data_IF_081614265818
#
_entry.id   IF_081614265818
#
_cell.length_a   1.000
_cell.length_b   1.000
_cell.length_c   1.000
_cell.angle_alpha   90.00
_cell.angle_beta   90.00
_cell.angle_gamma   90.00
#
_symmetry.space_group_name_H-M   'P 1'
#
loop_
_entity.id
_entity.type
_entity.pdbx_description
1 polymer ?
#
# COMPACT_ATOMS: atom_id res chain seq x y z
N UNK A 1 -13.16 7.77 -17.48
CA UNK A 1 -11.81 8.15 -16.92
C UNK A 1 -11.15 8.55 -15.58
N UNK A 2 -12.45 9.52 -15.04
CA UNK A 2 -12.26 9.60 -13.50
C UNK A 2 -12.79 8.18 -12.72
N UNK A 3 -13.84 7.06 -13.05
CA UNK A 3 -14.08 5.77 -12.36
C UNK A 3 -13.06 5.03 -12.50
N UNK A 4 -12.12 5.25 -13.42
CA UNK A 4 -11.01 4.18 -13.72
C UNK A 4 -10.16 4.12 -12.69
N UNK A 5 -9.49 5.89 -12.59
CA UNK A 5 -8.58 6.12 -11.81
C UNK A 5 -9.03 5.88 -10.30
N UNK A 6 -10.47 6.12 -9.82
CA UNK A 6 -10.55 5.77 -8.41
C UNK A 6 -10.68 4.20 -8.26
N UNK A 7 -10.85 3.73 -9.40
CA UNK A 7 -10.93 1.78 -9.44
C UNK A 7 -9.65 1.46 -9.20
N UNK A 8 -8.34 1.62 -9.80
CA UNK A 8 -7.03 1.79 -9.72
C UNK A 8 -6.36 2.17 -8.43
N UNK A 9 -7.23 3.10 -8.14
CA UNK A 9 -6.68 3.83 -6.37
C UNK A 9 -7.10 2.71 -5.46
N UNK A 10 -8.24 2.37 -5.43
CA UNK A 10 -9.27 1.28 -4.90
C UNK A 10 -8.05 -0.10 -4.69
N UNK A 11 -7.82 -0.65 -5.87
CA UNK A 11 -7.11 -1.78 -5.95
C UNK A 11 -5.51 -1.67 -5.79
N UNK A 12 -4.17 -0.57 -5.69
CA UNK A 12 -3.50 -0.07 -4.79
C UNK A 12 -3.63 -0.42 -3.51
N UNK A 13 -5.12 0.13 -3.20
CA UNK A 13 -4.90 0.43 -1.37
C UNK A 13 -4.91 -1.08 -0.96
N UNK A 14 -6.09 -2.03 -1.30
CA UNK A 14 -6.24 -3.68 -1.16
C UNK A 14 -5.05 -4.07 -1.30
N UNK A 15 -4.30 -3.79 -2.43
CA UNK A 15 -3.35 -4.26 -2.98
C UNK A 15 -2.12 -4.59 -1.58
N UNK A 16 -1.94 -2.95 -1.45
CA UNK A 16 -1.03 -2.99 -0.44
C UNK A 16 -1.22 -3.23 0.83
N UNK A 17 -2.78 -3.52 1.35
CA UNK A 17 -3.02 -3.72 2.51
C UNK A 17 -3.32 -5.66 3.06
N UNK A 18 -3.08 -6.05 1.28
CA UNK A 18 -2.99 -7.64 1.94
C UNK A 18 -1.83 -7.65 1.51
N UNK A 19 -0.75 -7.27 0.68
CA UNK A 19 0.49 -7.40 0.56
C UNK A 19 1.02 -8.22 1.93
N UNK A 20 1.20 -7.90 3.41
CA UNK A 20 1.52 -8.76 4.56
C UNK A 20 0.86 -10.20 4.04
N UNK A 21 -0.41 -10.69 4.21
CA UNK A 21 -1.07 -11.55 4.25
C UNK A 21 -0.79 -12.54 2.75
N UNK A 22 -0.13 -11.94 1.84
CA UNK A 22 -0.01 -12.56 0.79
C UNK A 22 1.66 -12.91 0.87
N UNK A 23 1.86 -12.73 1.83
CA UNK A 23 3.49 -13.08 1.95
C UNK A 23 3.51 -14.16 2.91
N UNK A 24 2.40 -14.61 3.43
CA UNK A 24 2.22 -15.70 4.40
C UNK A 24 1.89 -16.82 3.06
N UNK A 25 2.55 -18.54 2.95
CA UNK A 25 2.75 -19.05 1.91
C UNK A 25 1.58 -19.61 2.16
N UNK A 26 0.30 -19.73 3.51
CA UNK A 26 -0.23 -20.83 3.57
C UNK A 26 -1.74 -19.93 3.82
N UNK A 27 -1.71 -18.69 2.98
CA UNK A 27 -3.14 -18.03 3.22
C UNK A 27 -3.76 -18.07 1.66
N UNK A 28 -4.16 -18.94 1.28
CA UNK A 28 -5.00 -18.46 -0.34
C UNK A 28 -6.04 -17.73 -0.26
N UNK A 29 -5.76 -16.89 -1.50
CA UNK A 29 -6.90 -15.78 -1.79
C UNK A 29 -7.94 -16.16 -2.10
N UNK A 30 -9.33 -16.07 -2.28
CA UNK A 30 -10.35 -16.73 -2.63
C UNK A 30 -10.63 -16.13 -4.01
N UNK A 31 -10.89 -17.42 -5.19
CA UNK A 31 -10.16 -17.09 -6.40
C UNK A 31 -11.26 -15.67 -7.29
N UNK A 32 -12.33 -15.72 -6.71
CA UNK A 32 -12.95 -14.48 -7.30
C UNK A 32 -12.35 -13.19 -7.05
N UNK A 33 -11.55 -12.93 -5.64
CA UNK A 33 -10.65 -12.05 -5.31
C UNK A 33 -9.41 -12.19 -6.10
N UNK A 34 -8.58 -13.41 -6.50
CA UNK A 34 -7.79 -13.40 -7.75
C UNK A 34 -8.00 -12.90 -8.96
N UNK A 35 -9.04 -13.48 -9.42
CA UNK A 35 -9.75 -12.75 -10.93
C UNK A 35 -9.63 -11.48 -10.80
N UNK A 36 -10.82 -11.10 -9.85
CA UNK A 36 -10.83 -9.39 -9.42
C UNK A 36 -9.17 -9.02 -9.77
N UNK A 37 -8.18 -9.16 -8.67
CA UNK A 37 -7.22 -8.77 -9.14
C UNK A 37 -6.83 -8.79 -10.58
N UNK A 38 -7.08 -9.89 -11.30
CA UNK A 38 -6.39 -9.96 -12.84
C UNK A 38 -7.31 -9.29 -13.35
N UNK A 39 -8.29 -8.99 -13.69
CA UNK A 39 -9.39 -7.92 -14.46
C UNK A 39 -8.42 -6.01 -13.84
N UNK A 40 -8.14 -5.65 -12.93
CA UNK A 40 -7.93 -4.21 -12.79
C UNK A 40 -6.22 -4.26 -13.00
N UNK A 41 -5.83 -5.30 -13.35
CA UNK A 41 -4.30 -5.40 -13.51
C UNK A 41 -3.86 -5.28 -14.55
N UNK A 42 -5.19 -5.80 -15.42
CA UNK A 42 -5.18 -5.15 -17.17
C UNK A 42 -5.25 -3.77 -17.08
N UNK A 43 -6.55 -3.60 -16.39
CA UNK A 43 -6.97 -1.75 -16.44
C UNK A 43 -5.65 -1.09 -15.88
N UNK A 44 -4.76 -1.54 -15.13
CA UNK A 44 -3.39 -1.13 -14.98
C UNK A 44 -2.82 -0.26 -15.89
N UNK A 45 -2.27 -1.78 -16.15
CA UNK A 45 -1.50 -1.65 -17.58
C UNK A 45 -1.69 -0.56 -19.02
N UNK A 46 -2.89 -0.47 -18.85
CA UNK A 46 -3.87 0.28 -20.22
C UNK A 46 -3.54 1.56 -19.87
N UNK A 47 -3.77 2.39 -18.51
CA UNK A 47 -3.94 3.62 -17.62
C UNK A 47 -2.31 3.98 -17.55
N UNK A 48 -1.07 2.45 -17.23
CA UNK A 48 0.48 3.10 -17.23
C UNK A 48 0.69 3.39 -18.72
N UNK A 49 0.30 2.92 -19.92
CA UNK A 49 0.80 3.86 -20.86
C UNK A 49 0.67 5.17 -21.54
N UNK A 50 -0.42 5.48 -20.65
CA UNK A 50 -0.71 7.18 -20.87
C UNK A 50 -0.10 8.00 -20.06
N UNK A 51 0.06 7.24 -18.61
CA UNK A 51 0.32 8.19 -17.41
C UNK A 51 1.11 7.36 -16.95
N UNK A 52 2.49 7.60 -16.43
CA UNK A 52 3.55 6.68 -15.51
C UNK A 52 3.12 6.58 -14.02
N UNK A 53 1.97 6.18 -14.14
CA UNK A 53 1.56 5.63 -12.69
C UNK A 53 2.44 4.97 -11.61
N UNK A 54 3.25 4.09 -12.25
CA UNK A 54 3.97 3.33 -11.45
C UNK A 54 4.85 4.17 -11.09
N UNK A 55 5.60 5.36 -11.71
CA UNK A 55 6.13 6.32 -11.33
C UNK A 55 5.96 7.07 -9.58
N UNK A 56 4.37 7.83 -10.12
CA UNK A 56 3.78 8.54 -9.52
C UNK A 56 3.13 7.80 -8.09
N UNK A 57 3.11 6.52 -8.60
CA UNK A 57 2.84 5.60 -7.19
C UNK A 57 4.06 5.10 -6.15
N UNK A 58 5.33 4.80 -6.95
CA UNK A 58 6.16 4.88 -6.19
C UNK A 58 6.77 5.95 -5.62
N UNK A 59 6.56 7.31 -6.13
CA UNK A 59 6.91 8.45 -5.04
C UNK A 59 6.02 8.58 -4.37
N UNK A 60 5.06 8.55 -4.26
CA UNK A 60 4.15 8.91 -3.27
C UNK A 60 4.32 7.88 -1.99
N UNK A 61 4.58 6.12 -2.31
CA UNK A 61 4.38 5.55 -1.65
C UNK A 61 5.99 5.60 -0.77
N UNK A 62 6.56 5.98 -1.38
CA UNK A 62 7.97 6.31 -0.57
C UNK A 62 7.78 7.60 0.54
N UNK A 63 7.36 8.42 -0.29
CA UNK A 63 6.94 9.71 0.93
C UNK A 63 5.66 9.45 2.14
N UNK A 64 5.25 8.68 1.73
CA UNK A 64 4.45 7.46 2.86
C UNK A 64 5.37 6.65 3.82
N UNK A 65 5.68 6.12 3.07
CA UNK A 65 7.09 5.15 3.74
C UNK A 65 7.75 5.85 4.87
N UNK A 66 8.51 7.37 4.43
CA UNK A 66 9.24 7.81 5.06
C UNK A 66 8.79 8.84 6.45
N UNK A 67 7.00 9.18 6.07
CA UNK A 67 6.39 9.94 7.25
C UNK A 67 6.23 8.89 7.97
N UNK A 68 5.61 7.63 7.91
CA UNK A 68 5.40 6.45 8.73
C UNK A 68 6.41 6.35 9.63
N UNK A 69 8.14 6.03 9.12
CA UNK A 69 9.06 5.98 9.83
C UNK A 69 8.92 7.09 10.74
N UNK A 70 8.73 8.29 10.49
CA UNK A 70 9.00 9.12 11.53
C UNK A 70 8.28 9.14 12.55
N UNK A 71 6.81 9.30 12.12
CA UNK A 71 5.96 9.24 13.33
C UNK A 71 6.35 7.67 14.25
N UNK A 72 6.54 6.84 13.94
CA UNK A 72 7.41 5.68 14.56
C UNK A 72 8.33 5.86 15.54
N UNK A 73 9.24 6.53 14.77
CA UNK A 73 10.37 7.23 15.83
C UNK A 73 10.02 7.70 16.82
N UNK A 74 9.15 8.76 16.43
CA UNK A 74 8.81 9.80 17.15
C UNK A 74 7.63 9.55 18.29
N UNK A 75 7.33 8.13 18.04
CA UNK A 75 5.56 7.47 19.18
C UNK A 75 6.85 6.59 19.80
N UNK A 76 7.69 6.09 19.39
CA UNK A 76 8.86 4.79 19.98
C UNK A 76 9.53 5.99 20.97
N UNK A 77 9.94 6.87 20.87
CA UNK A 77 10.96 8.07 21.32
C UNK A 77 10.00 9.05 23.06
N UNK A 78 8.76 9.01 22.54
CA UNK A 78 7.75 9.63 23.29
C UNK A 78 7.23 8.14 24.49
N UNK A 79 6.95 6.88 23.96
CA UNK A 79 6.63 6.07 24.83
C UNK A 79 8.21 5.90 25.87
N UNK A 80 9.23 5.83 25.19
CA UNK A 80 10.72 5.69 25.48
C UNK A 80 10.74 6.60 27.38
N UNK A 81 9.88 8.12 26.86
CA UNK A 81 10.02 9.39 27.74
C UNK A 81 9.00 9.02 28.82
N UNK A 82 8.23 8.12 28.52
CA UNK A 82 7.19 8.13 29.26
C UNK A 82 7.40 6.72 30.56
N UNK A 83 8.29 6.12 30.22
CA UNK A 83 8.43 5.10 31.09
C UNK A 83 9.17 5.29 32.77
N UNK A 84 9.13 5.57 33.64
CA UNK A 84 9.32 6.25 34.82
C UNK A 84 10.27 5.77 35.66
N UNK A 85 11.65 4.84 34.45
CA UNK A 85 12.41 4.45 34.78
C UNK A 85 13.87 4.72 34.74
N UNK A 86 14.12 6.03 34.03
CA UNK A 86 15.76 6.24 33.95
C UNK A 86 15.55 7.89 34.91
N UNK A 87 15.98 7.96 35.73
CA UNK A 87 16.33 9.08 36.48
C UNK A 87 18.11 9.09 35.97
#
# INVERSE_FOLDING_TARGET
MITNVILTLLFFVVSVLTFPIRLLDDVVLDANIVAAFSDAGESYDILSTVFPIGTIVAVTALLITVELAILVWHATNWLIRKIPTVN
#
